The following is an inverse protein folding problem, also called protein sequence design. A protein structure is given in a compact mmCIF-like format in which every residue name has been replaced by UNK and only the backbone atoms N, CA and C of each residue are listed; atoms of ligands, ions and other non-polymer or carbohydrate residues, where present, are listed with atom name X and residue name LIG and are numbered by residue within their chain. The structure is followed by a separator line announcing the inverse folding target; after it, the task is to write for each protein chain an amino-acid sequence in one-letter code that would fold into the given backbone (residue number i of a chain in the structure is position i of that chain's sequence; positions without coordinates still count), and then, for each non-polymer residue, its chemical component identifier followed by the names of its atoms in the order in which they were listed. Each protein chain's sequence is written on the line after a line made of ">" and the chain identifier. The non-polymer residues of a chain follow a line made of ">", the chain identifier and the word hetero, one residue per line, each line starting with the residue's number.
data_IF_637872798319
#
_entry.id   IF_637872798319
#
_cell.length_a   1.000
_cell.length_b   1.000
_cell.length_c   1.000
_cell.angle_alpha   90.00
_cell.angle_beta   90.00
_cell.angle_gamma   90.00
#
_symmetry.space_group_name_H-M   'P 1'
#
loop_
_entity.id
_entity.type
_entity.pdbx_description
1 polymer ?
#
# COMPACT_ATOMS: atom_id res chain seq x y z
N UNK A 1 13.68 -10.62 11.31
CA UNK A 1 14.21 -10.54 9.99
C UNK A 1 13.83 -9.48 9.22
N UNK A 2 14.35 -8.05 9.24
CA UNK A 2 14.04 -7.35 8.38
C UNK A 2 14.65 -6.69 7.22
N UNK A 3 14.22 -5.89 6.61
CA UNK A 3 15.34 -5.11 5.02
C UNK A 3 15.10 -3.77 5.85
N UNK A 4 16.42 -3.41 6.27
CA UNK A 4 16.58 -1.66 6.65
C UNK A 4 16.93 -1.06 4.95
N UNK A 5 17.60 -1.88 4.92
CA UNK A 5 17.95 -1.43 3.14
C UNK A 5 17.65 -2.23 2.28
N UNK A 6 17.59 -1.92 0.78
CA UNK A 6 16.67 -2.44 -0.12
C UNK A 6 17.02 -3.78 -0.86
N UNK A 7 18.30 -4.05 -0.73
CA UNK A 7 18.89 -4.97 -1.23
C UNK A 7 19.54 -6.43 0.22
N UNK A 8 19.43 -5.95 1.45
CA UNK A 8 19.98 -6.13 2.46
C UNK A 8 19.03 -7.02 3.54
N UNK A 9 18.79 -8.07 3.86
CA UNK A 9 18.09 -8.84 4.47
C UNK A 9 19.13 -8.73 5.81
N UNK A 10 18.79 -8.22 6.89
CA UNK A 10 19.20 -8.17 8.60
C UNK A 10 18.40 -9.41 9.03
N UNK A 11 19.10 -10.25 9.74
CA UNK A 11 18.53 -11.22 10.85
C UNK A 11 19.22 -10.74 12.48
N UNK A 12 18.48 -10.96 13.28
CA UNK A 12 18.65 -10.54 14.56
C UNK A 12 18.14 -11.67 15.23
N UNK A 13 19.51 -12.50 15.78
CA UNK A 13 18.81 -14.08 16.37
C UNK A 13 18.73 -13.71 17.95
N UNK A 14 18.04 -14.78 18.71
CA UNK A 14 17.57 -14.49 20.02
C UNK A 14 18.29 -13.31 20.95
N UNK A 15 17.22 -12.24 19.99
CA UNK A 15 17.31 -11.05 20.97
C UNK A 15 15.93 -10.48 21.95
N UNK A 16 15.85 -9.41 22.41
CA UNK A 16 14.94 -9.16 23.58
C UNK A 16 15.03 -7.72 22.84
N UNK A 17 13.76 -7.17 22.54
CA UNK A 17 13.52 -6.30 21.87
C UNK A 17 13.14 -5.30 23.23
N UNK A 18 13.07 -4.03 23.69
CA UNK A 18 12.33 -3.11 24.80
C UNK A 18 11.69 -2.48 24.11
N UNK A 19 10.20 -2.06 24.54
CA UNK A 19 9.76 -0.87 23.88
C UNK A 19 8.80 0.03 24.88
N UNK A 20 9.40 1.09 25.15
CA UNK A 20 8.65 2.28 25.81
C UNK A 20 7.28 2.24 25.74
N UNK A 21 7.00 3.43 26.90
CA UNK A 21 5.48 3.90 27.09
C UNK A 21 4.83 4.63 25.43
N UNK A 22 5.87 5.04 25.09
CA UNK A 22 5.44 5.71 23.53
C UNK A 22 5.46 4.46 22.69
N UNK A 23 5.50 3.62 23.17
CA UNK A 23 5.43 2.65 21.44
C UNK A 23 6.76 2.34 20.68
N UNK A 24 8.15 3.01 21.48
CA UNK A 24 9.13 2.82 20.45
C UNK A 24 10.08 2.00 21.12
N UNK A 25 11.15 1.57 20.07
CA UNK A 25 12.12 0.29 20.41
C UNK A 25 13.14 1.17 20.77
N UNK A 26 13.35 0.84 22.22
CA UNK A 26 14.21 1.48 23.08
C UNK A 26 15.56 0.65 23.24
N UNK A 27 15.33 -0.42 22.98
CA UNK A 27 16.34 -1.32 23.17
C UNK A 27 16.44 -2.69 21.96
N UNK A 28 17.49 -2.94 21.68
CA UNK A 28 17.63 -4.94 20.86
C UNK A 28 18.76 -5.08 21.40
N UNK A 29 18.70 -5.90 22.40
CA UNK A 29 19.96 -6.68 22.69
C UNK A 29 19.66 -8.30 22.90
N UNK A 30 21.11 -8.68 22.96
CA UNK A 30 20.99 -10.36 23.04
C UNK A 30 20.34 -10.72 24.34
N UNK A 31 19.45 -11.90 23.87
CA UNK A 31 18.77 -12.51 25.12
C UNK A 31 19.54 -12.94 26.09
N UNK A 32 20.96 -13.43 26.17
CA UNK A 32 22.01 -13.73 26.96
C UNK A 32 22.28 -12.20 28.21
N UNK A 33 21.96 -11.30 27.93
CA UNK A 33 21.86 -10.51 28.51
C UNK A 33 20.90 -9.79 29.51
N UNK A 34 19.81 -10.42 29.36
CA UNK A 34 18.70 -10.41 30.32
C UNK A 34 19.53 -10.86 31.71
N UNK A 35 19.15 -9.47 32.50
CA UNK A 35 19.20 -10.25 34.31
C UNK A 35 18.39 -11.33 34.57
N UNK A 36 18.96 -12.18 35.73
CA UNK A 36 18.06 -12.90 36.41
C UNK A 36 17.10 -12.57 37.07
N UNK A 37 15.85 -12.77 36.68
CA UNK A 37 14.59 -12.17 37.59
C UNK A 37 13.95 -10.43 36.96
N UNK A 38 14.43 -10.39 35.51
CA UNK A 38 13.80 -9.60 34.88
C UNK A 38 12.18 -10.34 34.12
N UNK A 39 11.34 -10.27 34.19
CA UNK A 39 10.55 -10.18 33.47
C UNK A 39 9.99 -10.13 31.76
N UNK A 40 9.65 -11.27 31.28
CA UNK A 40 9.60 -10.51 29.58
C UNK A 40 7.88 -10.65 29.54
N UNK A 41 7.53 -9.48 29.21
CA UNK A 41 5.74 -9.48 28.95
C UNK A 41 5.47 -10.33 27.89
N UNK A 42 6.34 -10.17 26.61
CA UNK A 42 5.92 -11.41 25.32
C UNK A 42 7.10 -12.85 25.10
N UNK A 43 6.88 -13.80 25.54
CA UNK A 43 7.88 -14.38 24.83
C UNK A 43 7.44 -15.06 23.72
N UNK A 44 8.22 -15.05 22.43
CA UNK A 44 7.93 -15.72 21.23
C UNK A 44 8.81 -17.02 21.26
N UNK A 45 8.08 -17.96 20.36
CA UNK A 45 8.76 -19.38 20.65
C UNK A 45 9.65 -19.62 19.42
N UNK A 46 10.04 -20.23 19.53
CA UNK A 46 11.77 -21.10 18.88
C UNK A 46 12.13 -21.05 17.59
N UNK A 47 10.50 -21.51 16.75
CA UNK A 47 9.98 -21.58 15.71
C UNK A 47 9.02 -19.66 14.84
N UNK A 48 8.77 -19.16 15.93
CA UNK A 48 8.36 -17.35 15.43
C UNK A 48 9.82 -16.57 14.83
N UNK A 49 9.45 -16.16 13.93
CA UNK A 49 10.72 -14.96 13.24
C UNK A 49 9.41 -13.37 13.58
N UNK A 50 9.99 -12.42 14.19
CA UNK A 50 9.25 -11.31 13.93
C UNK A 50 10.08 -10.49 12.60
N UNK A 51 8.69 -9.86 11.74
CA UNK A 51 8.90 -9.34 10.54
C UNK A 51 9.16 -7.61 11.24
N UNK A 52 9.08 -6.46 10.44
CA UNK A 52 8.30 -5.39 10.44
C UNK A 52 6.82 -5.10 10.09
N UNK A 53 6.15 -4.53 10.54
CA UNK A 53 4.99 -4.60 10.14
C UNK A 53 4.31 -3.96 8.31
N UNK A 54 3.90 -4.60 7.74
CA UNK A 54 3.05 -4.46 6.46
C UNK A 54 2.70 -2.35 5.84
N UNK A 55 2.90 -2.30 4.95
CA UNK A 55 2.96 -1.42 4.50
C UNK A 55 1.92 -0.83 3.25
N UNK A 56 0.67 -1.13 3.34
CA UNK A 56 -0.36 -0.88 2.04
C UNK A 56 -0.22 0.34 1.42
N UNK A 57 0.58 0.49 0.66
CA UNK A 57 0.57 2.22 -0.45
C UNK A 57 -0.48 2.42 -1.08
N UNK A 58 -1.96 1.38 -1.65
CA UNK A 58 -3.11 1.83 -2.30
C UNK A 58 -4.01 0.65 -2.12
N UNK A 59 -5.17 1.31 -1.59
CA UNK A 59 -5.92 0.18 -1.21
C UNK A 59 -7.23 1.17 -1.42
N UNK A 60 -8.75 0.67 -1.99
CA UNK A 60 -9.68 0.96 -1.71
C UNK A 60 -10.32 0.59 -0.98
N UNK A 61 -10.98 1.22 -0.28
CA UNK A 61 -11.95 0.97 0.83
C UNK A 61 -13.31 0.60 0.69
N UNK A 62 -13.60 1.17 -0.10
CA UNK A 62 -15.55 0.33 -0.70
C UNK A 62 -15.38 -0.50 -1.59
N UNK A 63 -14.75 -0.81 -2.27
CA UNK A 63 -14.21 -2.07 -3.02
C UNK A 63 -14.02 -3.73 -2.45
N UNK A 64 -13.80 -3.62 -0.66
CA UNK A 64 -13.87 -4.24 0.26
C UNK A 64 -14.39 -6.42 -0.11
N UNK A 65 -16.22 -5.51 -0.37
CA UNK A 65 -16.67 -6.32 -0.56
C UNK A 65 -16.81 -7.24 -2.07
N UNK A 66 -15.99 -6.74 -3.11
CA UNK A 66 -16.08 -7.17 -4.12
C UNK A 66 -14.79 -8.01 -4.52
N UNK A 67 -14.08 -7.93 -3.66
CA UNK A 67 -12.77 -8.89 -3.77
C UNK A 67 -12.74 -10.21 -4.21
N UNK A 68 -11.98 -10.68 -5.70
CA UNK A 68 -11.59 -11.70 -6.54
C UNK A 68 -12.90 -11.85 -7.18
N UNK A 69 -13.79 -10.95 -7.62
CA UNK A 69 -15.17 -10.28 -8.63
C UNK A 69 -14.99 -9.84 -9.18
N UNK A 70 -15.56 -9.96 -10.84
CA UNK A 70 -14.96 -8.97 -11.93
C UNK A 70 -14.06 -8.74 -12.95
N UNK A 71 -13.00 -9.61 -12.33
CA UNK A 71 -11.55 -9.28 -12.91
C UNK A 71 -11.28 -9.49 -14.41
N UNK A 72 -12.57 -10.12 -14.64
CA UNK A 72 -12.47 -10.81 -16.19
C UNK A 72 -12.45 -9.40 -17.38
N UNK A 73 -13.01 -8.01 -16.97
CA UNK A 73 -12.90 -6.96 -17.95
C UNK A 73 -11.60 -6.27 -18.07
N UNK A 74 -12.33 -6.00 -18.72
CA UNK A 74 -11.51 -4.44 -19.12
C UNK A 74 -11.48 -3.57 -18.23
N UNK A 75 -10.50 -2.36 -17.71
CA UNK A 75 -10.60 -1.37 -16.56
C UNK A 75 -11.86 -0.46 -16.47
N UNK A 76 -12.62 0.13 -17.68
CA UNK A 76 -13.34 1.03 -17.86
C UNK A 76 -14.45 0.19 -17.93
N UNK A 77 -14.94 -0.95 -18.04
CA UNK A 77 -16.06 -1.86 -18.06
C UNK A 77 -16.35 -2.08 -16.82
N UNK A 78 -15.23 -2.54 -15.73
CA UNK A 78 -15.24 -3.11 -14.77
C UNK A 78 -15.34 -2.28 -13.04
N UNK A 79 -15.44 -0.60 -13.83
CA UNK A 79 -15.60 0.72 -13.42
C UNK A 79 -16.95 0.57 -12.74
N UNK A 80 -17.44 0.64 -14.30
CA UNK A 80 -18.99 0.94 -14.06
C UNK A 80 -19.92 0.00 -13.97
N UNK A 81 -19.60 -0.53 -14.36
CA UNK A 81 -20.71 -2.12 -14.31
C UNK A 81 -20.25 -3.02 -12.73
N UNK A 82 -19.51 -2.51 -11.84
CA UNK A 82 -18.77 -3.35 -10.98
C UNK A 82 -18.98 -2.03 -9.95
N UNK A 83 -17.46 -1.30 -9.90
CA UNK A 83 -17.08 -0.83 -8.71
C UNK A 83 -17.62 0.14 -8.17
N UNK A 84 -18.18 1.59 -9.49
CA UNK A 84 -18.94 2.69 -9.08
C UNK A 84 -20.27 2.34 -8.34
N UNK A 85 -21.16 1.06 -9.34
CA UNK A 85 -22.60 0.58 -7.89
C UNK A 85 -22.12 0.25 -6.19
N UNK A 86 -21.32 -0.33 -6.36
CA UNK A 86 -20.24 -0.57 -4.54
C UNK A 86 -20.73 0.35 -4.07
N UNK A 87 -19.30 0.99 -4.75
CA UNK A 87 -19.01 2.40 -3.65
C UNK A 87 -19.38 3.33 -3.50
N UNK A 88 -20.56 3.52 -4.37
CA UNK A 88 -21.86 4.46 -3.91
C UNK A 88 -22.52 3.68 -2.79
N UNK A 89 -23.21 2.40 -2.84
CA UNK A 89 -23.25 1.69 -1.46
C UNK A 89 -23.00 1.78 -0.46
N UNK A 90 -21.07 2.37 -0.09
CA UNK A 90 -20.35 2.38 0.87
C UNK A 90 -20.44 3.68 1.73
N UNK A 91 -21.30 4.56 0.76
CA UNK A 91 -21.52 6.00 1.27
C UNK A 91 -22.99 6.27 1.97
N UNK A 92 -23.65 4.70 2.42
CA UNK A 92 -24.40 5.01 3.13
C UNK A 92 -23.71 4.71 4.53
N UNK A 93 -23.73 4.95 5.87
CA UNK A 93 -22.73 5.11 6.93
C UNK A 93 -24.19 3.75 7.79
N UNK A 94 -24.72 3.39 7.53
CA UNK A 94 -25.06 1.68 8.23
C UNK A 94 -24.31 0.77 7.41
N UNK A 95 -23.68 0.74 6.28
CA UNK A 95 -23.29 0.06 5.10
C UNK A 95 -22.04 0.06 5.51
N UNK A 96 -21.16 1.64 5.86
CA UNK A 96 -19.92 1.63 6.30
C UNK A 96 -19.83 0.64 7.19
N UNK A 97 -20.34 1.35 8.60
CA UNK A 97 -20.56 0.85 10.02
C UNK A 97 -20.23 -0.86 10.26
N UNK A 98 -20.81 -1.55 8.76
CA UNK A 98 -20.68 -2.78 9.05
C UNK A 98 -19.30 -3.50 8.26
N UNK A 99 -18.67 -3.09 7.30
CA UNK A 99 -17.79 -3.46 6.43
C UNK A 99 -16.57 -2.68 7.10
N UNK A 100 -16.39 -1.60 7.07
CA UNK A 100 -14.83 -1.40 7.94
C UNK A 100 -14.62 -1.75 8.77
N UNK A 101 -14.87 -2.14 10.18
CA UNK A 101 -14.37 -2.89 11.08
C UNK A 101 -14.07 -3.96 10.53
N UNK A 102 -14.74 -4.84 9.67
CA UNK A 102 -14.23 -6.65 9.27
C UNK A 102 -13.24 -6.28 8.47
N UNK A 103 -13.29 -4.98 7.62
CA UNK A 103 -11.96 -4.83 6.33
C UNK A 103 -10.45 -4.82 7.29
N UNK A 104 -10.81 -3.70 8.21
CA UNK A 104 -9.56 -2.89 9.02
C UNK A 104 -8.56 -4.16 9.97
N UNK A 105 -9.48 -4.67 10.23
CA UNK A 105 -9.54 -5.94 11.47
C UNK A 105 -8.75 -7.23 10.47
N UNK A 106 -9.48 -7.75 9.53
CA UNK A 106 -8.74 -8.42 8.61
C UNK A 106 -7.27 -8.27 8.29
N UNK A 107 -7.20 -6.73 7.31
CA UNK A 107 -5.78 -6.10 7.29
C UNK A 107 -5.15 -6.14 8.41
N UNK A 108 -5.08 -6.05 9.41
CA UNK A 108 -4.05 -6.15 10.51
C UNK A 108 -3.86 -7.53 10.96
N UNK A 109 -4.99 -8.65 10.45
CA UNK A 109 -4.62 -9.99 10.64
C UNK A 109 -3.56 -10.41 9.85
N UNK A 110 -3.90 -9.89 8.69
CA UNK A 110 -2.93 -10.06 7.51
C UNK A 110 -1.07 -9.07 7.49
N UNK A 111 -1.22 -8.63 8.69
CA UNK A 111 -0.14 -7.91 8.95
C UNK A 111 0.38 -6.27 8.53
N UNK A 112 -1.19 -6.43 8.26
CA UNK A 112 -0.41 -4.84 7.33
C UNK A 112 -1.38 -3.56 8.64
N UNK A 113 -0.27 -3.28 9.15
CA UNK A 113 0.00 -2.27 10.01
C UNK A 113 -0.27 -1.01 9.55
N UNK A 114 0.09 -0.31 7.88
CA UNK A 114 -0.45 0.69 7.94
C UNK A 114 -0.51 0.81 6.50
N UNK A 115 -1.97 1.54 6.22
CA UNK A 115 -2.50 1.58 4.75
C UNK A 115 -2.56 3.45 4.02
N UNK A 116 -2.57 3.48 3.06
CA UNK A 116 -3.50 5.07 2.20
C UNK A 116 -4.24 4.63 1.47
N UNK A 117 -5.26 4.89 2.88
CA UNK A 117 -6.84 4.48 1.77
C UNK A 117 -7.47 5.07 0.80
N UNK A 118 -8.31 4.63 -0.76
CA UNK A 118 -9.00 5.64 -1.05
C UNK A 118 -10.30 5.16 -0.20
N UNK A 119 -10.84 6.10 -0.47
CA UNK A 119 -12.76 6.37 0.67
C UNK A 119 -13.40 6.07 -0.41
N UNK A 120 -14.90 6.76 -0.15
CA UNK A 120 -15.85 6.67 -0.37
C UNK A 120 -15.82 8.45 -1.58
N UNK A 121 -16.85 9.02 -2.13
CA UNK A 121 -16.91 10.62 -2.36
C UNK A 121 -17.95 11.38 -0.84
N UNK A 122 -18.34 10.09 0.18
CA UNK A 122 -19.07 10.81 1.40
C UNK A 122 -17.95 11.41 2.35
N UNK A 123 -18.05 12.32 2.91
CA UNK A 123 -17.40 12.86 4.37
C UNK A 123 -17.56 11.86 5.28
N UNK A 124 -18.38 11.39 5.86
CA UNK A 124 -19.41 11.13 6.75
C UNK A 124 -18.40 9.62 6.75
N UNK A 125 -18.68 9.38 5.81
CA UNK A 125 -18.18 7.26 5.48
C UNK A 125 -16.66 7.03 5.55
N UNK A 126 -16.08 8.75 4.72
CA UNK A 126 -14.77 8.61 4.91
C UNK A 126 -14.17 8.91 6.13
N UNK A 127 -14.78 9.77 7.01
CA UNK A 127 -13.99 10.15 8.63
C UNK A 127 -14.64 8.97 9.80
N UNK A 128 -15.48 8.06 9.40
CA UNK A 128 -16.08 6.79 9.81
C UNK A 128 -14.96 5.50 9.42
N UNK A 129 -13.86 5.90 8.33
CA UNK A 129 -13.03 4.88 7.65
C UNK A 129 -12.01 5.42 9.03
N UNK A 130 -11.66 6.44 8.82
CA UNK A 130 -10.52 7.22 10.12
C UNK A 130 -10.46 6.86 11.71
N UNK A 131 -11.93 6.96 11.63
CA UNK A 131 -12.40 6.55 13.67
C UNK A 131 -12.35 5.25 13.66
N UNK A 132 -12.31 4.52 12.52
CA UNK A 132 -12.24 2.78 13.07
C UNK A 132 -11.29 2.58 12.79
N UNK A 133 -9.82 3.24 12.06
CA UNK A 133 -8.21 2.69 11.85
C UNK A 133 -7.89 2.79 13.38
N UNK A 134 -8.33 4.43 13.59
CA UNK A 134 -7.65 4.80 14.98
C UNK A 134 -8.32 4.12 15.82
N UNK A 135 -9.27 3.81 16.09
CA UNK A 135 -10.25 2.66 17.26
C UNK A 135 -9.53 1.22 17.29
N UNK A 136 -9.09 0.65 16.37
CA UNK A 136 -8.74 -0.48 15.88
C UNK A 136 -7.04 -0.76 15.78
N UNK A 137 -6.45 0.65 15.83
CA UNK A 137 -4.98 0.71 15.87
C UNK A 137 -4.21 0.53 14.74
N UNK A 138 -4.76 0.48 13.78
CA UNK A 138 -3.64 0.63 12.41
C UNK A 138 -3.83 2.03 11.87
N UNK A 139 -2.48 1.94 11.20
CA UNK A 139 -1.97 3.34 11.08
C UNK A 139 -2.87 3.70 9.95
N UNK A 140 -3.07 4.87 9.51
CA UNK A 140 -4.17 5.03 7.98
C UNK A 140 -3.83 6.63 7.61
N UNK A 141 -3.52 7.00 6.51
CA UNK A 141 -3.76 8.10 5.84
C UNK A 141 -5.18 7.29 4.92
N UNK A 142 -5.99 8.38 4.91
CA UNK A 142 -7.77 8.30 4.72
C UNK A 142 -7.77 9.37 3.65
N UNK A 143 -8.25 9.19 2.36
CA UNK A 143 -8.47 10.07 1.64
C UNK A 143 -9.58 10.32 1.10
N UNK A 144 -10.80 11.25 1.02
CA UNK A 144 -12.11 11.16 0.66
C UNK A 144 -12.00 11.76 -1.10
N UNK A 145 -12.27 10.44 -1.97
CA UNK A 145 -12.32 10.63 -3.25
C UNK A 145 -12.85 11.71 -3.97
N UNK A 146 -12.06 12.84 -4.37
CA UNK A 146 -12.51 13.59 -5.34
C UNK A 146 -12.62 13.37 -6.56
N UNK A 147 -14.12 13.61 -7.78
CA UNK A 147 -14.33 13.18 -8.90
C UNK A 147 -15.86 13.84 -9.55
N UNK A 148 -15.18 14.76 -10.64
CA UNK A 148 -16.95 15.36 -10.84
C UNK A 148 -16.47 15.01 -12.33
N UNK A 149 -15.78 14.78 -13.26
CA UNK A 149 -15.97 14.89 -14.79
C UNK A 149 -16.96 13.79 -15.35
N UNK A 150 -17.77 14.18 -16.26
CA UNK A 150 -19.04 13.87 -16.65
C UNK A 150 -18.81 12.38 -17.49
N UNK A 151 -17.99 12.76 -18.18
CA UNK A 151 -17.37 11.14 -19.02
C UNK A 151 -16.47 10.08 -18.34
N UNK A 152 -16.07 10.59 -17.54
CA UNK A 152 -15.16 9.49 -16.27
C UNK A 152 -15.81 8.91 -15.45
N UNK A 153 -17.22 9.54 -15.06
CA UNK A 153 -17.75 9.03 -13.70
C UNK A 153 -19.45 9.35 -13.82
N UNK A 154 -20.36 8.07 -13.18
CA UNK A 154 -21.48 8.11 -13.14
C UNK A 154 -22.31 9.57 -12.53
N UNK A 155 -23.21 9.68 -13.16
CA UNK A 155 -23.65 11.00 -12.30
C UNK A 155 -24.68 11.11 -11.11
N UNK A 156 -25.02 9.46 -10.79
CA UNK A 156 -25.14 9.60 -9.48
C UNK A 156 -23.63 9.17 -8.33
N UNK A 157 -23.06 9.47 -8.86
CA UNK A 157 -22.08 8.79 -8.47
C UNK A 157 -20.28 9.25 -8.19
N UNK A 158 -20.92 10.95 -8.20
CA UNK A 158 -19.57 12.28 -8.22
C UNK A 158 -20.49 13.14 -7.62
N UNK A 159 -19.18 14.33 -7.20
CA UNK A 159 -19.44 15.71 -7.12
C UNK A 159 -20.26 16.54 -8.06
N UNK A 160 -20.82 17.25 -7.28
CA UNK A 160 -21.59 18.18 -8.00
C UNK A 160 -21.19 18.89 -9.23
N UNK A 161 -20.21 19.44 -8.91
CA UNK A 161 -19.00 20.31 -9.77
C UNK A 161 -17.37 20.36 -9.01
N UNK A 162 -16.88 21.00 -9.35
CA UNK A 162 -15.06 20.92 -9.06
C UNK A 162 -15.43 21.95 -7.21
N UNK A 163 -15.98 22.62 -7.27
CA UNK A 163 -16.32 23.82 -5.70
C UNK A 163 -16.49 22.95 -5.18
N UNK A 164 -17.56 21.86 -5.14
CA UNK A 164 -18.29 20.89 -4.56
C UNK A 164 -17.35 19.65 -3.73
N UNK A 165 -16.46 19.32 -4.87
CA UNK A 165 -15.36 18.23 -4.22
C UNK A 165 -14.20 19.14 -3.38
N UNK A 166 -13.79 20.10 -4.06
CA UNK A 166 -13.06 20.99 -2.79
C UNK A 166 -13.49 20.75 -1.49
N UNK A 167 -14.62 22.21 -1.47
CA UNK A 167 -15.25 22.09 0.13
C UNK A 167 -15.18 20.73 0.57
N UNK A 168 -15.94 19.46 -0.02
CA UNK A 168 -15.71 18.14 0.63
C UNK A 168 -14.62 17.44 1.30
N UNK A 169 -13.31 17.58 0.28
CA UNK A 169 -12.33 16.89 0.49
C UNK A 169 -11.74 18.15 1.67
N UNK A 170 -11.92 19.55 1.55
CA UNK A 170 -11.74 20.31 3.22
C UNK A 170 -12.65 20.16 3.98
N UNK A 171 -13.55 19.49 4.62
CA UNK A 171 -14.48 18.99 5.05
C UNK A 171 -13.82 17.64 5.73
N UNK A 172 -13.38 16.45 4.97
CA UNK A 172 -12.71 15.11 5.34
C UNK A 172 -11.69 15.75 6.22
N UNK A 173 -10.69 16.37 5.44
CA UNK A 173 -9.28 16.65 6.26
C UNK A 173 -9.64 17.28 7.82
N UNK A 174 -10.46 18.34 7.72
CA UNK A 174 -10.60 18.78 8.97
C UNK A 174 -11.43 17.79 10.09
N UNK A 175 -12.12 17.18 9.67
CA UNK A 175 -13.32 16.01 10.37
C UNK A 175 -11.95 14.74 10.41
N UNK A 176 -11.04 14.42 9.99
CA UNK A 176 -10.54 13.26 9.96
C UNK A 176 -8.84 13.43 11.51
N UNK A 177 -8.45 15.35 11.10
CA UNK A 177 -7.65 15.67 12.29
C UNK A 177 -8.57 15.94 13.47
N UNK A 178 -9.63 16.03 13.57
CA UNK A 178 -10.18 16.50 14.59
C UNK A 178 -10.66 14.92 15.36
N UNK A 179 -10.19 13.60 14.67
CA UNK A 179 -10.21 12.64 15.57
C UNK A 179 -8.79 12.38 16.71
N UNK A 180 -7.97 13.69 16.44
CA UNK A 180 -7.02 13.75 17.97
C UNK A 180 -6.18 12.08 17.76
N UNK A 181 -6.34 11.29 17.21
CA UNK A 181 -5.23 9.94 16.70
C UNK A 181 -3.74 10.25 16.26
N UNK A 182 -2.84 9.93 16.48
CA UNK A 182 -1.32 10.32 16.00
C UNK A 182 -1.06 9.09 14.73
N UNK A 183 -2.21 8.10 14.88
CA UNK A 183 -2.19 6.96 14.05
C UNK A 183 -2.77 7.02 12.66
N UNK A 184 -3.83 8.40 12.49
CA UNK A 184 -4.43 8.77 11.57
C UNK A 184 -4.98 9.94 11.09
N UNK A 185 -4.16 10.07 9.80
CA UNK A 185 -3.88 11.51 8.95
C UNK A 185 -4.88 11.60 7.54
N UNK A 186 -5.33 12.22 7.47
CA UNK A 186 -6.15 12.39 6.05
C UNK A 186 -4.86 12.76 4.88
N UNK A 187 -5.18 12.13 3.82
CA UNK A 187 -4.45 12.16 2.41
C UNK A 187 -5.55 12.81 1.17
N UNK A 188 -5.02 13.83 0.63
CA UNK A 188 -5.90 14.32 -0.64
C UNK A 188 -6.06 13.33 -1.86
N UNK A 189 -7.40 12.84 -2.36
CA UNK A 189 -7.69 11.98 -3.29
C UNK A 189 -8.09 12.27 -4.39
N UNK A 190 -7.33 13.01 -5.43
CA UNK A 190 -8.41 12.98 -6.74
C UNK A 190 -8.19 11.70 -6.84
N UNK A 191 -9.50 11.48 -7.75
CA UNK A 191 -9.04 9.80 -8.12
C UNK A 191 -8.29 9.62 -9.31
N UNK A 192 -8.50 10.08 -10.27
CA UNK A 192 -7.31 10.20 -11.88
C UNK A 192 -8.34 11.20 -12.85
N UNK A 193 -7.01 11.33 -13.55
CA UNK A 193 -7.22 12.50 -14.80
C UNK A 193 -8.48 12.03 -15.32
N UNK A 194 -9.14 10.50 -16.28
CA UNK A 194 -9.90 10.94 -16.44
C UNK A 194 -11.34 11.12 -15.66
N UNK A 195 -11.53 11.08 -14.07
CA UNK A 195 -12.75 10.91 -13.38
C UNK A 195 -12.61 12.58 -12.84
N UNK A 196 -11.47 12.98 -12.86
CA UNK A 196 -11.74 15.07 -12.46
C UNK A 196 -11.87 15.84 -13.97
N UNK A 197 -12.29 16.87 -13.12
CA UNK A 197 -12.23 18.37 -14.45
C UNK A 197 -10.76 18.82 -13.73
N UNK A 198 -10.44 19.58 -15.18
CA UNK A 198 -9.13 20.42 -14.87
C UNK A 198 -9.06 21.65 -13.76
N UNK A 199 -10.63 21.91 -13.16
CA UNK A 199 -10.91 22.76 -11.97
C UNK A 199 -10.15 21.69 -10.44
N UNK A 200 -10.65 20.68 -10.95
CA UNK A 200 -10.65 19.70 -9.50
C UNK A 200 -9.81 19.68 -9.02
N UNK A 201 -8.84 19.01 -9.90
CA UNK A 201 -7.65 18.67 -9.82
C UNK A 201 -6.50 19.96 -9.23
N UNK A 202 -6.86 21.11 -9.82
CA UNK A 202 -5.92 22.26 -9.55
C UNK A 202 -6.17 22.86 -8.40
N UNK A 203 -7.72 22.32 -7.69
CA UNK A 203 -8.12 23.14 -6.69
C UNK A 203 -7.86 22.40 -5.45
N UNK A 204 -7.70 20.65 -5.90
CA UNK A 204 -6.97 19.72 -5.00
C UNK A 204 -5.56 20.14 -4.72
N UNK A 205 -4.58 20.48 -5.96
CA UNK A 205 -3.61 20.57 -5.59
C UNK A 205 -2.99 21.58 -4.57
N UNK A 206 -3.78 22.78 -4.76
CA UNK A 206 -4.14 24.16 -3.77
C UNK A 206 -4.35 23.61 -2.46
N UNK A 207 -5.45 22.83 -2.49
CA UNK A 207 -5.79 22.44 -0.95
C UNK A 207 -5.29 21.09 -0.05
N UNK A 208 -4.46 20.50 -0.92
CA UNK A 208 -2.99 19.75 -0.15
C UNK A 208 -2.11 20.89 0.18
N UNK A 209 -1.55 21.83 -0.72
CA UNK A 209 -0.13 23.29 -0.47
C UNK A 209 -1.15 23.54 0.68
N UNK A 210 -2.13 24.19 0.72
CA UNK A 210 -3.05 25.18 2.33
C UNK A 210 -3.43 24.24 3.57
N UNK A 211 -3.03 23.26 3.20
CA UNK A 211 -3.42 22.18 4.64
C UNK A 211 -2.38 21.19 4.80
N UNK A 212 -1.34 21.34 4.06
CA UNK A 212 -0.15 20.53 4.05
C UNK A 212 -0.34 18.91 4.24
N UNK A 213 -0.92 18.68 3.15
CA UNK A 213 -1.94 17.48 3.18
C UNK A 213 -0.99 16.58 2.08
N UNK A 214 -0.27 15.21 2.59
CA UNK A 214 0.34 14.48 1.21
C UNK A 214 -0.95 14.14 0.33
N UNK A 215 -0.51 13.79 -0.99
CA UNK A 215 -1.52 13.14 -2.24
C UNK A 215 -1.51 12.25 -2.72
N UNK A 216 -2.83 11.20 -3.30
CA UNK A 216 -2.59 10.39 -3.55
C UNK A 216 -3.61 10.17 -4.86
N UNK A 217 -2.97 9.60 -6.25
CA UNK A 217 -3.92 9.61 -7.26
C UNK A 217 -3.42 8.44 -8.00
N UNK A 218 -4.63 7.30 -8.76
CA UNK A 218 -3.90 6.66 -9.93
C UNK A 218 -2.88 7.59 -10.73
N UNK A 219 -1.90 7.26 -11.80
CA UNK A 219 -1.29 7.22 -12.60
C UNK A 219 -0.74 6.44 -13.81
N UNK A 220 -0.71 7.00 -15.03
CA UNK A 220 -0.83 5.72 -15.60
C UNK A 220 -1.17 3.91 -15.96
N UNK A 221 -2.31 4.08 -15.19
CA UNK A 221 -2.44 2.69 -15.20
C UNK A 221 -2.51 1.79 -16.38
N UNK A 222 -3.62 1.83 -17.25
CA UNK A 222 -3.44 1.21 -18.08
C UNK A 222 -3.47 1.95 -19.87
N UNK A 223 -3.20 1.55 -20.96
CA UNK A 223 -4.01 2.03 -21.52
C UNK A 223 -5.21 3.19 -22.29
N UNK A 224 -5.92 2.88 -21.33
CA UNK A 224 -7.48 3.80 -21.29
C UNK A 224 -6.80 5.13 -21.02
N UNK A 225 -6.52 4.66 -19.30
CA UNK A 225 -6.42 6.04 -19.29
C UNK A 225 -4.54 6.71 -19.44
N UNK A 226 -3.62 6.56 -20.08
CA UNK A 226 -2.68 6.69 -20.32
C UNK A 226 -3.01 7.20 -21.64
N UNK A 227 -4.14 6.99 -22.22
CA UNK A 227 -4.35 7.42 -23.72
C UNK A 227 -4.93 8.50 -23.49
N UNK A 228 -6.03 8.51 -22.22
CA UNK A 228 -6.86 9.90 -22.46
C UNK A 228 -6.27 10.97 -21.75
N UNK A 229 -4.77 10.92 -21.11
CA UNK A 229 -4.19 11.58 -20.66
C UNK A 229 -3.34 12.18 -21.99
N UNK A 230 -3.10 11.58 -22.68
CA UNK A 230 -2.20 11.61 -24.05
C UNK A 230 -3.22 12.65 -25.12
N UNK A 231 -4.39 12.03 -24.96
CA UNK A 231 -5.72 13.04 -25.89
C UNK A 231 -5.86 14.14 -25.20
N UNK A 232 -6.33 14.79 -23.92
CA UNK A 232 -6.52 15.81 -23.33
C UNK A 232 -5.97 16.69 -23.29
N UNK A 233 -3.77 16.10 -22.88
CA UNK A 233 -3.52 17.17 -22.40
C UNK A 233 -1.94 17.40 -23.16
N UNK A 234 -2.18 16.52 -24.31
CA UNK A 234 -1.02 16.51 -25.18
C UNK A 234 0.40 15.88 -24.60
N UNK A 235 0.38 15.37 -22.97
CA UNK A 235 1.57 14.86 -22.32
C UNK A 235 1.23 13.83 -21.44
N UNK A 236 2.38 13.06 -21.02
CA UNK A 236 1.85 12.11 -20.35
C UNK A 236 1.19 12.35 -18.60
N UNK A 237 0.69 11.53 -17.99
CA UNK A 237 -0.34 11.93 -17.18
C UNK A 237 0.62 12.21 -15.88
N UNK A 238 1.80 11.94 -15.60
CA UNK A 238 2.47 12.55 -14.99
C UNK A 238 2.56 13.94 -14.58
N UNK A 239 3.20 14.49 -16.04
CA UNK A 239 2.94 15.81 -16.32
C UNK A 239 2.12 16.88 -16.67
N UNK A 240 1.06 16.12 -16.90
CA UNK A 240 -0.53 16.85 -16.20
C UNK A 240 -0.72 17.01 -15.31
N UNK A 241 -0.40 15.84 -13.78
CA UNK A 241 -0.35 15.89 -12.55
C UNK A 241 0.26 17.34 -11.75
N UNK A 242 1.27 17.06 -12.31
CA UNK A 242 2.52 18.50 -11.98
C UNK A 242 2.26 19.49 -12.38
N UNK A 243 1.55 19.54 -13.94
CA UNK A 243 1.16 21.14 -14.12
C UNK A 243 -0.03 21.89 -13.13
N UNK A 244 -0.78 20.63 -12.20
CA UNK A 244 -1.86 21.00 -11.36
C UNK A 244 -1.51 21.16 -10.45
N UNK A 245 -0.06 21.09 -9.42
CA UNK A 245 0.43 21.22 -8.65
C UNK A 245 0.15 19.69 -7.58
N UNK A 246 -0.01 18.53 -8.39
CA UNK A 246 -0.33 17.55 -7.87
C UNK A 246 1.05 16.29 -7.07
N UNK A 247 2.29 16.93 -8.29
CA UNK A 247 3.38 15.89 -7.65
C UNK A 247 4.09 16.68 -6.83
N UNK A 248 4.12 16.25 -5.28
CA UNK A 248 4.73 16.91 -4.37
C UNK A 248 5.90 15.89 -3.34
N UNK A 249 6.57 16.44 -2.45
CA UNK A 249 7.23 15.34 -1.46
C UNK A 249 6.00 14.94 -1.27
N UNK A 250 6.26 12.71 -0.69
CA UNK A 250 5.71 12.27 -0.80
C UNK A 250 4.01 11.92 -1.27
N UNK A 251 3.85 12.61 -2.35
CA UNK A 251 2.58 12.31 -4.01
C UNK A 251 3.02 10.70 -3.62
N UNK A 252 1.86 10.18 -3.82
CA UNK A 252 1.78 8.51 -4.07
C UNK A 252 0.99 8.44 -5.19
N UNK A 253 1.90 7.69 -6.24
CA UNK A 253 1.35 8.01 -7.42
C UNK A 253 1.09 6.14 -7.60
N UNK A 254 -0.68 5.84 -7.59
CA UNK A 254 -0.53 4.14 -7.93
C UNK A 254 -0.61 3.72 -9.54
N UNK A 255 0.12 2.53 -9.19
CA UNK A 255 0.14 1.51 -10.59
C UNK A 255 1.57 1.94 -11.61
N UNK A 256 1.66 3.33 -12.49
CA UNK A 256 2.97 3.79 -13.41
C UNK A 256 3.24 2.87 -13.90
N UNK A 257 2.07 2.15 -15.06
CA UNK A 257 2.50 0.94 -15.60
C UNK A 257 3.31 1.83 -17.11
N UNK A 258 3.02 2.62 -17.44
CA UNK A 258 3.23 3.17 -18.50
C UNK A 258 4.59 4.73 -18.59
N UNK A 259 5.25 4.46 -17.03
CA UNK A 259 6.13 5.51 -17.09
C UNK A 259 7.05 5.45 -18.00
N UNK A 260 7.81 6.69 -18.60
CA UNK A 260 8.90 6.98 -19.10
C UNK A 260 10.19 7.30 -18.22
N UNK A 261 11.18 7.53 -18.55
CA UNK A 261 12.30 8.17 -18.02
C UNK A 261 12.33 9.47 -17.60
N UNK A 262 11.86 10.09 -18.09
CA UNK A 262 11.43 11.98 -17.99
C UNK A 262 10.25 11.45 -17.06
N UNK A 263 9.54 11.10 -17.04
CA UNK A 263 8.25 10.51 -15.71
C UNK A 263 8.93 10.44 -14.50
N UNK A 264 9.88 9.23 -14.48
CA UNK A 264 10.78 9.16 -13.37
C UNK A 264 11.46 9.90 -12.78
N UNK A 265 12.40 11.07 -13.78
CA UNK A 265 13.18 12.36 -13.08
C UNK A 265 12.03 12.93 -12.88
N UNK A 266 10.95 13.00 -12.88
CA UNK A 266 9.76 14.39 -12.52
C UNK A 266 9.62 13.70 -11.03
N UNK A 267 9.08 12.85 -10.80
CA UNK A 267 8.37 11.66 -9.82
C UNK A 267 9.86 11.87 -8.46
N UNK A 268 11.14 11.08 -8.99
CA UNK A 268 12.38 11.41 -8.12
C UNK A 268 12.69 12.69 -7.82
N UNK A 269 12.08 13.53 -8.50
CA UNK A 269 12.83 15.14 -8.20
C UNK A 269 11.90 15.81 -7.43
N UNK A 270 10.61 15.39 -7.55
CA UNK A 270 9.86 16.07 -6.77
C UNK A 270 9.65 15.62 -4.81
N UNK A 271 10.39 14.57 -5.15
CA UNK A 271 10.00 13.37 -3.76
C UNK A 271 8.92 12.37 -3.52
N UNK A 272 7.83 12.52 -4.76
CA UNK A 272 6.73 11.41 -5.17
C UNK A 272 7.46 10.10 -5.11
N UNK A 273 6.79 9.34 -5.48
CA UNK A 273 6.95 7.78 -5.31
C UNK A 273 5.53 7.43 -5.97
N UNK A 274 5.89 6.12 -6.05
CA UNK A 274 4.95 5.29 -6.74
C UNK A 274 4.29 3.84 -6.01
N UNK A 275 3.11 3.18 -5.39
CA UNK A 275 2.48 2.40 -5.12
C UNK A 275 2.37 1.05 -6.15
N UNK A 276 2.97 0.47 -6.29
CA UNK A 276 3.19 -0.62 -7.19
C UNK A 276 2.26 -1.70 -6.84
N UNK A 277 1.38 -2.10 -7.42
CA UNK A 277 0.02 -2.88 -7.65
C UNK A 277 0.56 -4.30 -8.86
N UNK A 278 1.07 -5.06 -8.29
CA UNK A 278 1.28 -6.37 -9.19
C UNK A 278 0.30 -6.81 -9.60
N UNK A 279 -0.41 -7.43 -8.51
CA UNK A 279 -1.54 -8.39 -8.97
C UNK A 279 -2.57 -7.32 -10.09
N UNK A 280 -3.43 -6.15 -9.34
CA UNK A 280 -4.08 -5.35 -10.35
C UNK A 280 -3.22 -5.06 -11.53
N UNK A 281 -1.99 -4.82 -11.60
CA UNK A 281 -1.48 -4.35 -12.38
C UNK A 281 -1.76 -5.65 -14.06
N UNK A 282 -1.79 -6.57 -13.43
CA UNK A 282 -1.78 -7.81 -14.02
C UNK A 282 -3.29 -8.18 -14.61
N UNK A 283 -4.35 -7.30 -14.16
CA UNK A 283 -5.76 -7.66 -14.36
C UNK A 283 -6.26 -6.63 -15.63
N UNK A 284 -5.75 -5.28 -15.17
CA UNK A 284 -6.27 -3.80 -16.41
C UNK A 284 -4.75 -3.10 -16.40
N UNK A 285 -3.96 -3.08 -15.94
CA UNK A 285 -2.58 -2.51 -16.84
C UNK A 285 -2.11 -2.21 -18.26
N UNK A 286 -2.42 -3.57 -18.73
CA UNK A 286 -2.04 -3.85 -20.04
C UNK A 286 -0.20 -3.71 -20.20
N UNK A 287 0.28 -3.29 -19.11
CA UNK A 287 1.78 -3.33 -19.13
C UNK A 287 2.38 -3.73 -17.76
N UNK A 288 3.55 -4.12 -17.53
CA UNK A 288 4.29 -4.43 -16.49
C UNK A 288 4.66 -2.86 -15.57
N UNK A 289 4.84 -2.52 -14.84
CA UNK A 289 5.48 -1.56 -13.84
C UNK A 289 6.88 -2.01 -13.87
N UNK A 290 7.69 -1.20 -14.45
CA UNK A 290 8.92 -1.70 -14.83
C UNK A 290 9.91 -1.02 -13.01
N UNK A 291 9.31 -1.92 -12.07
CA UNK A 291 10.02 -1.85 -10.84
C UNK A 291 11.47 -1.40 -11.14
N UNK A 292 11.90 -2.65 -11.42
CA UNK A 292 13.59 -2.53 -11.48
C UNK A 292 14.67 -1.28 -11.94
N UNK A 293 13.66 -0.61 -13.20
CA UNK A 293 14.20 0.83 -13.69
C UNK A 293 14.03 1.41 -12.72
N UNK A 294 12.87 2.04 -11.99
CA UNK A 294 12.47 2.79 -11.40
C UNK A 294 13.33 3.04 -10.09
N UNK A 295 13.37 1.67 -9.58
CA UNK A 295 14.27 1.96 -8.42
C UNK A 295 16.01 1.93 -8.72
N UNK A 296 16.25 1.81 -9.61
CA UNK A 296 17.68 2.38 -10.12
C UNK A 296 17.51 3.82 -10.65
N UNK A 297 16.33 4.56 -10.96
CA UNK A 297 16.21 5.73 -11.37
C UNK A 297 16.31 6.57 -9.72
N UNK A 298 16.12 5.67 -8.99
CA UNK A 298 15.66 6.29 -7.36
C UNK A 298 14.35 6.95 -7.19
N UNK A 299 13.40 6.63 -7.36
CA UNK A 299 12.23 6.31 -7.39
C UNK A 299 11.56 6.14 -6.13
N UNK A 300 11.19 6.78 -5.14
CA UNK A 300 10.13 5.75 -4.23
C UNK A 300 9.33 5.33 -4.50
N UNK A 301 9.54 3.46 -3.58
CA UNK A 301 8.80 2.53 -4.26
C UNK A 301 8.11 2.01 -3.22
N UNK A 302 6.64 1.92 -3.20
CA UNK A 302 5.76 0.95 -2.23
C UNK A 302 5.05 0.05 -2.94
N UNK A 303 4.52 -1.16 -1.96
CA UNK A 303 3.76 -2.15 -2.53
C UNK A 303 2.08 -1.65 -2.45
N UNK A 304 1.27 -1.49 -3.14
CA UNK A 304 -0.16 -1.99 -3.17
C UNK A 304 -0.62 -3.07 -3.27
N UNK A 305 -1.63 -3.33 -2.39
CA UNK A 305 -2.36 -4.30 -2.80
C UNK A 305 -3.89 -4.34 -3.63
N UNK A 306 -4.19 -2.78 -4.26
CA UNK A 306 -4.96 -2.37 -4.82
C UNK A 306 -6.55 -3.04 -4.88
N UNK A 307 -7.10 -3.50 -3.33
CA UNK A 307 -8.43 -4.36 -3.38
C UNK A 307 -9.13 -3.13 -4.10
N UNK A 308 -10.44 -3.85 -4.58
CA UNK A 308 -10.18 -5.05 -5.46
C UNK A 308 -9.71 -5.40 -6.19
N UNK A 309 -8.98 -4.29 -7.34
CA UNK A 309 -8.71 -4.67 -8.51
C UNK A 309 -7.36 -5.55 -8.82
N UNK A 310 -6.69 -5.23 -7.57
CA UNK A 310 -5.87 -6.71 -6.55
C UNK A 310 -6.69 -7.30 -5.90
N UNK A 311 -7.19 -9.05 -5.97
CA UNK A 311 -8.30 -10.28 -5.84
C UNK A 311 -7.51 -10.47 -4.03
N UNK A 312 -6.12 -10.30 -4.14
CA UNK A 312 -5.17 -10.57 -2.54
C UNK A 312 -5.44 -9.40 -1.48
N UNK A 313 -5.84 -9.48 -0.51
CA UNK A 313 -5.35 -8.41 0.39
C UNK A 313 -4.14 -8.06 1.20
N UNK A 314 -3.70 -9.38 1.10
CA UNK A 314 -1.85 -9.59 1.96
C UNK A 314 -0.68 -9.04 1.17
N UNK A 315 -0.06 -8.26 1.81
CA UNK A 315 0.68 -7.92 0.90
C UNK A 315 2.10 -9.06 0.90
N UNK A 316 2.32 -9.75 1.62
CA UNK A 316 3.39 -10.97 1.55
C UNK A 316 2.93 -11.30 0.05
N UNK A 317 1.66 -11.82 -0.14
CA UNK A 317 1.84 -12.48 -1.68
C UNK A 317 1.35 -11.35 -2.89
N UNK A 318 1.59 -10.09 -2.62
CA UNK A 318 2.26 -8.59 -3.78
C UNK A 318 3.71 -8.62 -3.82
N UNK A 319 3.88 -8.80 -2.61
CA UNK A 319 5.62 -9.66 -2.83
C UNK A 319 5.91 -10.38 -3.73
N UNK A 320 5.30 -11.74 -3.93
CA UNK A 320 5.67 -12.78 -4.60
C UNK A 320 5.28 -12.32 -6.41
N UNK A 321 3.99 -11.53 -6.36
CA UNK A 321 3.40 -11.06 -7.63
C UNK A 321 4.55 -10.59 -8.36
N UNK A 322 4.68 -9.71 -7.63
CA UNK A 322 6.06 -7.92 -7.97
C UNK A 322 6.83 -8.89 -8.39
N UNK A 323 7.95 -9.96 -7.82
CA UNK A 323 9.02 -10.54 -8.12
C UNK A 323 8.71 -11.84 -9.63
N UNK A 324 8.10 -11.96 -9.53
CA UNK A 324 6.93 -12.80 -10.92
C UNK A 324 6.86 -11.26 -12.02
N UNK A 325 6.06 -10.70 -11.72
CA UNK A 325 6.16 -9.71 -12.79
C UNK A 325 7.43 -9.00 -13.65
N UNK A 326 7.72 -8.93 -12.57
CA UNK A 326 9.35 -8.63 -12.83
C UNK A 326 10.09 -9.54 -13.86
N UNK A 327 10.08 -11.01 -13.46
CA UNK A 327 10.23 -11.54 -14.17
C UNK A 327 9.34 -11.82 -16.01
N UNK A 328 8.23 -11.76 -16.02
CA UNK A 328 7.95 -11.76 -16.99
C UNK A 328 7.96 -10.37 -17.88
N UNK A 329 8.08 -9.66 -17.44
CA UNK A 329 8.84 -8.40 -18.03
C UNK A 329 10.57 -8.47 -18.84
N UNK A 330 11.15 -9.77 -17.68
CA UNK A 330 12.87 -9.54 -18.25
C UNK A 330 12.86 -10.57 -19.16
N UNK A 331 12.21 -11.75 -18.86
CA UNK A 331 12.06 -12.65 -19.86
C UNK A 331 11.19 -12.42 -21.16
N UNK A 332 9.97 -11.54 -20.98
CA UNK A 332 9.09 -11.76 -21.82
C UNK A 332 8.15 -13.14 -22.16
N UNK A 333 7.14 -12.94 -22.80
CA UNK A 333 6.16 -13.94 -22.87
C UNK A 333 5.98 -14.14 -24.63
N UNK A 334 6.22 -14.08 -25.23
CA UNK A 334 6.20 -14.82 -26.76
C UNK A 334 7.11 -15.20 -27.44
N UNK A 335 6.93 -16.67 -27.06
CA UNK A 335 7.89 -18.06 -27.72
C UNK A 335 8.34 -17.66 -29.18
N UNK A 336 7.43 -16.96 -30.16
CA UNK A 336 7.42 -16.61 -31.28
C UNK A 336 8.63 -16.00 -31.45
N UNK A 337 9.22 -15.52 -30.79
CA UNK A 337 10.32 -14.06 -31.15
C UNK A 337 11.20 -14.73 -29.76
N UNK A 338 12.62 -14.47 -30.74
CA UNK A 338 14.30 -15.03 -30.37
C UNK A 338 14.17 -14.92 -28.55
N UNK A 339 15.17 -15.70 -28.22
CA UNK A 339 15.37 -15.27 -26.31
C UNK A 339 15.91 -13.89 -26.50
N UNK A 340 17.00 -13.47 -27.30
CA UNK A 340 17.44 -12.66 -27.19
C UNK A 340 16.74 -11.08 -27.57
N UNK A 341 15.52 -11.09 -28.08
CA UNK A 341 15.14 -10.21 -28.23
C UNK A 341 13.43 -10.22 -27.88
N UNK A 342 13.37 -11.05 -27.11
CA UNK A 342 12.25 -11.35 -25.88
C UNK A 342 12.34 -10.42 -24.77
N UNK A 343 11.18 -9.71 -24.26
CA UNK A 343 11.63 -9.35 -22.78
C UNK A 343 12.35 -7.94 -22.63
N UNK A 344 12.54 -7.57 -21.57
CA UNK A 344 13.26 -6.40 -21.35
C UNK A 344 14.39 -6.40 -20.21
N UNK A 345 15.82 -6.54 -20.88
CA UNK A 345 16.82 -6.91 -20.03
C UNK A 345 17.25 -5.82 -18.54
N UNK A 346 17.16 -6.72 -17.58
CA UNK A 346 17.67 -6.23 -16.29
C UNK A 346 16.33 -5.88 -15.27
N UNK A 347 14.84 -6.41 -15.78
CA UNK A 347 13.81 -6.03 -14.93
C UNK A 347 13.95 -6.52 -13.57
N UNK A 348 14.37 -7.61 -13.16
CA UNK A 348 14.21 -9.14 -11.99
C UNK A 348 13.97 -7.84 -10.83
N UNK A 349 13.42 -8.00 -9.88
CA UNK A 349 13.90 -7.94 -8.78
C UNK A 349 13.71 -8.97 -7.73
N UNK A 350 14.44 -8.89 -6.39
CA UNK A 350 14.30 -9.96 -5.67
C UNK A 350 13.27 -9.87 -4.80
N UNK A 351 13.05 -11.14 -4.36
CA UNK A 351 12.13 -11.14 -3.22
C UNK A 351 12.67 -10.45 -1.81
N UNK A 352 13.94 -10.02 -1.33
CA UNK A 352 14.00 -8.87 -0.48
C UNK A 352 13.55 -7.54 -0.57
N UNK A 353 14.19 -7.34 -2.36
CA UNK A 353 13.90 -6.19 -2.44
C UNK A 353 12.49 -5.91 -2.39
N UNK A 354 11.46 -6.88 -3.26
CA UNK A 354 9.74 -7.17 -3.06
C UNK A 354 9.52 -6.93 -1.30
N UNK A 355 10.09 -7.34 -0.58
CA UNK A 355 9.64 -7.46 1.18
C UNK A 355 10.14 -5.88 1.58
N UNK A 356 11.20 -5.16 0.91
CA UNK A 356 11.95 -3.66 1.03
C UNK A 356 10.34 -2.64 0.83
N UNK A 357 9.89 -3.06 -0.58
CA UNK A 357 8.97 -2.31 -0.94
C UNK A 357 8.11 -2.11 0.17
N UNK A 358 7.31 -3.43 0.81
CA UNK A 358 6.27 -4.06 1.71
C UNK A 358 6.47 -3.06 2.60
N UNK A 359 7.72 -2.85 2.98
CA UNK A 359 8.00 -1.85 4.56
C UNK A 359 8.79 -0.94 4.36
N UNK A 360 10.13 -0.69 4.19
CA UNK A 360 11.19 0.77 3.93
C UNK A 360 10.17 1.41 3.00
N UNK A 361 10.48 0.88 2.19
CA UNK A 361 9.94 1.73 0.70
C UNK A 361 8.31 2.24 0.60
N UNK A 362 7.59 1.38 1.40
CA UNK A 362 6.35 1.70 1.95
C UNK A 362 6.25 3.22 2.73
N UNK A 363 6.95 2.72 3.79
CA UNK A 363 7.18 3.88 4.81
C UNK A 363 7.98 5.39 4.08
N UNK A 364 9.29 5.24 3.57
CA UNK A 364 9.58 6.42 3.28
C UNK A 364 8.68 7.13 1.91
N UNK A 365 7.86 6.30 1.13
CA UNK A 365 6.71 7.26 0.62
C UNK A 365 5.84 7.77 0.96
N UNK A 366 5.73 6.93 2.04
CA UNK A 366 4.37 7.85 3.08
C UNK A 366 4.85 8.38 4.23
N UNK A 367 6.42 8.81 4.33
CA UNK A 367 6.65 9.48 5.05
C UNK A 367 6.75 9.09 6.71
N UNK A 368 6.15 7.68 7.00
CA UNK A 368 6.32 7.20 8.12
C UNK A 368 7.64 7.16 8.65
N UNK A 369 7.61 6.70 10.09
CA UNK A 369 8.87 6.40 10.80
C UNK A 369 9.15 4.78 10.70
N UNK A 370 8.17 4.24 10.33
CA UNK A 370 8.17 2.53 10.34
C UNK A 370 8.88 1.86 9.24
N UNK A 371 8.47 0.76 9.31
CA UNK A 371 9.35 -0.16 8.43
C UNK A 371 10.46 -1.12 8.11
N UNK A 372 11.17 -0.87 9.71
CA UNK A 372 11.89 -1.69 10.10
C UNK A 372 12.46 -2.09 11.53
N UNK A 373 12.38 -2.85 12.20
CA UNK A 373 13.31 -3.19 13.69
C UNK A 373 14.19 -2.40 14.17
N UNK A 374 14.58 -1.50 14.53
CA UNK A 374 15.41 -0.65 14.60
C UNK A 374 15.34 0.22 16.27
N UNK A 375 16.86 0.71 16.52
CA UNK A 375 16.28 1.53 17.70
C UNK A 375 15.50 3.13 17.43
N UNK A 376 14.82 3.51 17.93
CA UNK A 376 14.35 4.54 17.83
C UNK A 376 12.86 4.94 17.31
N UNK A 377 12.99 3.94 15.96
CA UNK A 377 11.45 3.37 15.40
C UNK A 377 10.42 3.10 16.22
N UNK A 378 8.78 3.30 15.93
CA UNK A 378 7.87 2.75 16.52
C UNK A 378 7.98 1.43 16.23
N UNK A 379 7.18 0.34 17.48
CA UNK A 379 6.95 -0.99 17.71
C UNK A 379 6.34 -1.47 16.66
N UNK A 380 6.15 -1.72 15.01
CA UNK A 380 5.08 -1.83 14.07
C UNK A 380 5.61 -3.42 13.89
N UNK A 381 4.92 -4.50 14.13
CA UNK A 381 5.91 -5.56 13.91
C UNK A 381 4.49 -6.31 13.87
N UNK A 382 5.11 -8.02 13.04
CA UNK A 382 4.22 -8.78 12.46
C UNK A 382 5.06 -10.38 13.28
N UNK A 383 4.24 -11.15 14.26
CA UNK A 383 5.14 -12.86 14.16
C UNK A 383 4.70 -13.45 12.99
N UNK A 384 5.71 -14.64 12.75
CA UNK A 384 4.64 -15.86 11.95
C UNK A 384 5.57 -16.86 12.75
N UNK A 385 4.84 -18.20 13.22
CA UNK A 385 5.13 -19.39 13.44
C UNK A 385 5.34 -20.39 11.62
N UNK A 386 6.75 -20.05 11.58
CA UNK A 386 7.40 -21.14 11.00
C UNK A 386 6.71 -22.26 10.56
N UNK A 387 6.54 -23.04 11.14
CA UNK A 387 6.22 -24.65 11.53
C UNK A 387 4.49 -24.65 12.28
N UNK A 388 3.98 -24.04 12.13
CA UNK A 388 2.72 -24.14 12.17
C UNK A 388 1.71 -25.61 11.30
N UNK A 389 1.29 -26.37 12.13
CA UNK A 389 0.77 -27.18 11.30
C UNK A 389 -0.21 -27.51 10.48
N UNK A 390 0.06 -28.08 9.67
CA UNK A 390 -1.08 -27.97 8.40
C UNK A 390 -0.54 -26.67 7.93
N UNK A 391 0.41 -25.82 7.79
CA UNK A 391 0.77 -24.61 6.66
C UNK A 391 1.94 -25.33 5.55
N UNK A 392 1.74 -24.74 4.67
CA UNK A 392 2.83 -24.98 3.65
C UNK A 392 4.01 -24.17 3.89
N UNK A 393 3.87 -23.37 4.95
CA UNK A 393 5.25 -23.43 5.79
C UNK A 393 5.53 -23.58 6.56
N UNK A 394 6.89 -24.48 6.18
CA UNK A 394 8.15 -25.51 6.87
C UNK A 394 9.23 -24.87 7.16
N UNK A 395 9.65 -23.94 8.16
CA UNK A 395 11.00 -23.96 8.76
C UNK A 395 11.98 -25.64 8.97
N UNK A 396 12.98 -26.08 8.05
CA UNK A 396 13.23 -27.21 8.65
C UNK A 396 14.67 -27.34 9.43
N UNK A 397 14.99 -27.28 10.07
CA UNK A 397 16.33 -26.89 11.40
C UNK A 397 17.70 -28.07 10.09
N UNK A 398 18.71 -27.51 10.12
CA UNK A 398 19.99 -28.27 9.06
C UNK A 398 19.57 -28.14 7.69
N UNK A 399 18.29 -27.93 7.53
CA UNK A 399 18.15 -27.78 6.08
C UNK A 399 17.80 -26.40 5.21
N UNK A 400 17.14 -26.00 5.85
CA UNK A 400 16.76 -24.26 5.94
C UNK A 400 17.79 -22.99 6.43
N UNK A 401 18.49 -22.29 5.99
CA UNK A 401 19.35 -21.28 6.35
C UNK A 401 18.10 -19.81 6.75
N UNK A 402 18.83 -18.61 7.42
CA UNK A 402 18.07 -17.68 7.46
C UNK A 402 17.76 -17.37 6.49
N UNK A 403 17.96 -17.21 5.16
CA UNK A 403 17.65 -16.53 4.00
C UNK A 403 16.32 -17.33 3.02
N UNK A 404 16.71 -18.75 3.34
CA UNK A 404 15.57 -19.72 2.95
C UNK A 404 14.10 -19.60 3.63
N UNK A 405 14.66 -19.74 5.34
CA UNK A 405 13.40 -19.36 5.84
C UNK A 405 12.86 -18.07 5.32
N UNK A 406 13.34 -16.80 5.62
CA UNK A 406 12.91 -15.47 5.05
C UNK A 406 12.01 -15.41 3.70
N UNK A 407 12.59 -16.67 2.31
CA UNK A 407 12.25 -16.78 1.55
C UNK A 407 10.70 -17.46 1.32
N UNK A 408 10.53 -18.81 2.69
CA UNK A 408 9.44 -19.16 2.76
C UNK A 408 8.53 -18.42 2.94
N UNK A 409 8.78 -17.65 4.28
CA UNK A 409 8.02 -16.98 5.14
C UNK A 409 7.01 -15.79 4.01
N UNK A 410 7.69 -14.67 3.09
CA UNK A 410 7.37 -14.32 2.25
C UNK A 410 6.92 -14.37 1.40
N UNK A 411 6.70 -16.06 0.91
CA UNK A 411 6.59 -16.65 -0.17
C UNK A 411 4.78 -17.44 -0.04
N UNK A 412 5.62 -18.09 1.08
CA UNK A 412 3.82 -18.78 2.12
C UNK A 412 3.35 -19.01 2.90
N UNK A 413 3.67 -17.61 3.65
CA UNK A 413 2.84 -17.72 4.90
C UNK A 413 1.39 -16.89 4.32
N UNK A 414 0.38 -17.11 5.71
CA UNK A 414 -0.70 -17.25 5.49
C UNK A 414 -1.17 -16.28 6.82
N UNK A 415 -2.33 -15.49 6.58
CA UNK A 415 -3.00 -15.25 8.18
C UNK A 415 -3.07 -15.79 8.86
N UNK A 416 -3.17 -17.38 8.95
CA UNK A 416 -3.30 -18.42 9.96
C UNK A 416 -1.30 -18.80 10.04
N UNK A 417 -0.66 -18.30 9.67
CA UNK A 417 1.05 -18.34 10.39
C UNK A 417 0.99 -17.21 11.31
N UNK A 418 0.35 -16.21 11.12
CA UNK A 418 0.94 -14.48 11.65
C UNK A 418 0.16 -14.84 12.85
N UNK A 419 0.89 -14.91 14.00
CA UNK A 419 0.22 -14.98 15.31
C UNK A 419 0.39 -14.16 16.24
N UNK A 420 1.10 -13.02 15.71
CA UNK A 420 0.78 -11.71 16.76
C UNK A 420 1.16 -10.54 15.84
N UNK A 421 0.22 -9.23 15.65
CA UNK A 421 0.18 -7.96 14.92
C UNK A 421 0.40 -6.82 16.58
N UNK A 422 1.52 -6.32 16.26
CA UNK A 422 1.85 -5.05 17.00
C UNK A 422 1.79 -3.76 15.83
N UNK A 423 1.42 -2.26 16.57
CA UNK A 423 1.14 -1.37 15.86
C UNK A 423 1.74 -0.63 17.43
N UNK A 424 2.85 0.64 17.28
CA UNK A 424 3.40 1.37 17.97
C UNK A 424 3.07 0.93 19.36
N UNK A 425 3.75 -0.62 19.38
CA UNK A 425 3.78 -1.51 20.79
C UNK A 425 2.69 -1.87 21.31
N UNK A 426 1.32 -1.36 20.54
CA UNK A 426 0.50 -2.21 20.85
C UNK A 426 0.03 -3.37 20.12
N UNK A 427 -0.64 -4.38 20.73
CA UNK A 427 -1.00 -6.10 19.92
C UNK A 427 -2.45 -5.37 19.76
N UNK A 428 -2.59 -5.27 18.15
CA UNK A 428 -3.35 -5.17 17.70
C UNK A 428 -4.08 -5.95 17.04
N UNK A 429 -3.51 -7.33 16.54
CA UNK A 429 -4.40 -8.37 16.21
C UNK A 429 -3.48 -9.73 16.46
N UNK A 430 -3.53 -11.07 16.67
CA UNK A 430 -3.50 -12.52 16.77
C UNK A 430 -4.21 -13.28 17.12
N UNK A 431 -3.64 -14.61 16.89
CA UNK A 431 -4.47 -16.06 16.83
C UNK A 431 -4.42 -16.29 18.43
N UNK A 432 -3.12 -15.74 19.57
CA UNK A 432 -3.62 -16.50 20.78
C UNK A 432 -4.09 -15.40 21.42
N UNK A 433 -4.77 -16.47 22.60
CA UNK A 433 -5.86 -15.29 24.02
C UNK A 433 -4.98 -14.40 24.49
#
# INVERSE_FOLDING_TARGET
>A
MHTPERTRLTVLDDVIITVDDDGMIAAIEPAARLAPGNDVDHELGPDTVLLPGLIDTHLHAPQWQQLGTGLDLPLEDWLFQHTFPLEQRLTDPAVAAEVWPHMVSTLLAHGTTAVAYYATVSVETTTMLAATCAKLGQRAFVGRVGMDHPEGTPDWYRDADAAAGIDASRRSIVEIRAIGSPLVEPIVTPRFTPACTDDLLAGLGALAAETNTIIQTHCSESDWEHGAALERFGRSDTAALDGFELIKDHTVLAHGDHLGDDDFELIRNAGAGVAHCPLSNAYFGNAVFPARRALDAGVRIGLGSDVAGGARPGLLAQCADAVTASRYLEDGVDPRQAAEDRGTPNSRISIVEAFWMATMGGAELLGLPTGALEVGRPFDALAVDTRRTGSPLQAWPGLDNDARTFEKIVRLATPADITDVWVAGHRVAGSRP
#
